data_IF_484951127714
#
_entry.id   IF_484951127714
#
_cell.length_a   1.000
_cell.length_b   1.000
_cell.length_c   1.000
_cell.angle_alpha   90.00
_cell.angle_beta   90.00
_cell.angle_gamma   90.00
#
_symmetry.space_group_name_H-M   'P 1'
#
loop_
_entity.id
_entity.type
_entity.pdbx_description
1 polymer ?
#
# COMPACT_ATOMS: atom_id res chain seq x y z
N UNK A 1 0.14 16.28 13.57
CA UNK A 1 1.07 14.76 12.23
C UNK A 1 -0.58 13.93 11.48
N UNK A 2 -1.72 13.82 12.33
CA UNK A 2 -2.41 13.20 11.38
C UNK A 2 -3.02 13.79 10.01
N UNK A 3 -3.62 14.74 10.47
CA UNK A 3 -4.13 15.67 9.20
C UNK A 3 -3.71 15.83 7.58
N UNK A 4 -2.12 15.64 7.97
CA UNK A 4 -1.26 16.34 6.99
C UNK A 4 -0.64 14.81 6.24
N UNK A 5 -0.89 13.50 6.98
CA UNK A 5 -0.69 12.24 6.99
C UNK A 5 -0.76 11.92 5.08
N UNK A 6 -1.59 12.34 4.50
CA UNK A 6 -1.99 11.83 3.09
C UNK A 6 -1.11 12.43 2.46
N UNK A 7 -1.01 14.04 2.68
CA UNK A 7 0.21 14.42 1.67
C UNK A 7 1.32 13.85 2.06
N UNK A 8 1.46 13.73 3.02
CA UNK A 8 3.47 13.04 3.44
C UNK A 8 3.37 11.93 2.46
N UNK A 9 2.51 11.54 2.90
CA UNK A 9 2.75 9.69 1.70
C UNK A 9 2.42 9.73 0.42
N UNK A 10 2.48 10.78 -0.01
CA UNK A 10 1.90 11.28 -1.39
C UNK A 10 3.63 11.33 -2.10
N UNK A 11 4.26 12.11 -0.74
CA UNK A 11 5.66 12.21 -0.92
C UNK A 11 6.11 11.22 -1.24
N UNK A 12 6.12 10.17 -0.01
CA UNK A 12 6.84 8.85 0.36
C UNK A 12 6.64 8.05 -1.05
N UNK A 13 5.48 8.06 -1.20
CA UNK A 13 5.29 7.16 -2.83
C UNK A 13 6.08 7.42 -3.71
N UNK A 14 6.16 8.94 -3.89
CA UNK A 14 6.86 9.33 -5.15
C UNK A 14 8.37 8.89 -4.66
N UNK A 15 9.08 9.06 -3.80
CA UNK A 15 9.91 8.96 -3.23
C UNK A 15 10.72 7.60 -3.24
N UNK A 16 9.63 6.61 -3.21
CA UNK A 16 9.72 4.80 -3.33
C UNK A 16 9.62 4.73 -5.05
N UNK A 17 9.26 5.56 -5.56
CA UNK A 17 9.27 5.35 -6.99
C UNK A 17 10.49 6.37 -8.11
N UNK A 18 11.28 6.94 -6.99
CA UNK A 18 12.24 8.14 -8.08
C UNK A 18 12.84 7.61 -8.37
N UNK A 19 13.39 8.34 -9.56
CA UNK A 19 14.66 7.65 -10.92
C UNK A 19 16.18 7.68 -9.86
N UNK A 20 15.99 8.57 -9.32
CA UNK A 20 17.40 8.43 -8.18
C UNK A 20 17.60 7.38 -7.03
N UNK A 21 18.21 6.96 -7.25
CA UNK A 21 18.08 5.57 -6.11
C UNK A 21 18.77 6.11 -4.46
N UNK A 22 19.38 7.21 -4.20
CA UNK A 22 19.49 7.49 -3.12
C UNK A 22 17.86 7.32 -2.26
N UNK A 23 17.29 8.47 -3.65
CA UNK A 23 16.06 8.85 -2.74
C UNK A 23 15.09 7.77 -2.44
N UNK A 24 15.36 7.16 -3.46
CA UNK A 24 14.82 5.81 -3.14
C UNK A 24 15.44 4.76 -1.96
N UNK A 25 16.12 4.85 -1.54
CA UNK A 25 17.27 3.95 -0.62
C UNK A 25 16.50 4.41 0.68
N UNK A 26 16.30 5.63 0.67
CA UNK A 26 16.18 6.54 2.25
C UNK A 26 14.58 6.74 2.31
N UNK A 27 13.80 6.79 1.06
CA UNK A 27 11.82 6.55 1.45
C UNK A 27 11.36 5.62 2.25
N UNK A 28 11.89 5.05 3.23
CA UNK A 28 11.36 3.73 3.69
C UNK A 28 11.77 4.01 5.37
N UNK A 29 12.87 4.97 5.18
CA UNK A 29 12.84 5.63 6.65
C UNK A 29 12.00 6.74 7.06
N UNK A 30 11.16 7.62 6.18
CA UNK A 30 10.10 8.40 6.00
C UNK A 30 8.95 7.75 6.55
N UNK A 31 9.06 6.63 5.63
CA UNK A 31 7.69 5.83 6.14
C UNK A 31 7.58 4.96 7.33
N UNK A 32 8.62 4.64 8.01
CA UNK A 32 9.09 4.11 9.96
C UNK A 32 8.63 5.71 10.41
N UNK A 33 8.91 6.21 10.44
CA UNK A 33 8.45 7.87 11.01
C UNK A 33 6.87 7.75 11.37
N UNK A 34 6.48 7.91 9.85
CA UNK A 34 4.58 7.62 9.66
C UNK A 34 4.12 6.83 10.33
N UNK A 35 4.68 5.46 10.44
CA UNK A 35 4.13 4.57 11.05
C UNK A 35 4.28 4.49 12.49
N UNK A 36 5.45 5.29 12.92
CA UNK A 36 5.72 5.42 14.16
C UNK A 36 4.80 6.17 15.11
N UNK A 37 4.16 7.32 14.00
CA UNK A 37 3.81 8.67 14.41
C UNK A 37 2.14 8.61 14.57
N UNK A 38 1.77 7.68 13.26
CA UNK A 38 0.17 7.75 12.96
C UNK A 38 0.21 6.64 11.95
N UNK A 39 0.09 5.63 12.55
CA UNK A 39 -0.26 4.01 11.60
C UNK A 39 -1.28 3.98 11.46
N UNK A 40 -2.25 4.06 12.15
CA UNK A 40 -3.68 4.15 11.68
C UNK A 40 -4.05 4.49 10.39
N UNK A 41 -3.44 5.80 10.12
CA UNK A 41 -4.24 6.89 8.79
C UNK A 41 -3.52 6.13 7.80
N UNK A 42 -2.07 5.59 8.06
CA UNK A 42 -0.85 5.12 6.79
C UNK A 42 -1.50 4.11 6.51
N UNK A 43 -1.86 2.88 7.92
CA UNK A 43 -2.67 1.68 7.24
C UNK A 43 -4.03 1.85 6.96
N UNK A 44 -5.20 2.66 6.83
CA UNK A 44 -6.01 2.91 6.48
C UNK A 44 -6.28 3.48 5.30
N UNK A 45 -5.43 4.58 4.74
CA UNK A 45 -5.73 5.45 3.93
C UNK A 45 -4.87 5.30 2.56
N UNK A 46 -3.60 4.59 3.00
CA UNK A 46 -2.64 4.20 1.91
C UNK A 46 -2.08 2.90 1.69
N UNK A 47 -3.07 1.63 1.90
CA UNK A 47 -2.50 0.72 2.00
C UNK A 47 -2.28 -0.06 0.86
N UNK A 48 -3.20 -0.13 0.19
CA UNK A 48 -2.58 -0.78 -1.63
C UNK A 48 -1.83 0.09 -2.13
N UNK A 49 -1.73 1.47 -2.09
CA UNK A 49 -0.68 2.11 -2.81
C UNK A 49 0.43 2.05 -2.35
N UNK A 50 0.76 1.84 -0.94
CA UNK A 50 2.07 1.08 0.06
C UNK A 50 2.76 -0.09 -0.86
N UNK A 51 1.63 -0.59 -0.58
CA UNK A 51 2.33 -2.32 -1.04
C UNK A 51 2.96 -2.66 -2.55
N UNK A 52 1.71 -1.95 -3.25
CA UNK A 52 2.07 -1.75 -4.63
C UNK A 52 3.49 -0.82 -4.92
N UNK A 53 4.20 -0.28 -4.49
CA UNK A 53 5.36 0.35 -4.27
C UNK A 53 6.37 -0.22 -3.63
N UNK A 54 6.20 -0.99 -2.83
CA UNK A 54 7.30 -1.88 -2.25
C UNK A 54 7.75 -3.04 -3.53
N UNK A 55 6.72 -3.64 -4.46
CA UNK A 55 7.05 -4.05 -5.14
C UNK A 55 8.21 -4.00 -5.98
N UNK A 56 8.16 -3.02 -7.02
CA UNK A 56 9.46 -2.14 -7.77
C UNK A 56 10.59 -2.17 -6.68
N UNK A 57 10.50 -1.80 -5.26
CA UNK A 57 11.78 -1.40 -4.55
C UNK A 57 12.01 -2.54 -4.60
N UNK A 58 11.80 -3.52 -4.19
CA UNK A 58 12.28 -5.00 -4.00
C UNK A 58 12.69 -5.90 -5.46
N UNK A 59 11.99 -5.31 -6.83
CA UNK A 59 12.31 -5.85 -7.73
C UNK A 59 11.51 -7.19 -8.18
N UNK A 60 10.48 -7.44 -6.96
CA UNK A 60 9.31 -8.32 -7.05
C UNK A 60 8.26 -8.26 -8.37
N UNK A 61 7.94 -9.41 -9.26
CA UNK A 61 7.19 -9.35 -10.16
C UNK A 61 5.53 -8.82 -9.37
N UNK A 62 4.87 -8.32 -10.16
CA UNK A 62 3.31 -8.60 -9.29
C UNK A 62 2.44 -8.92 -10.41
N UNK A 63 1.93 -9.89 -10.13
CA UNK A 63 0.91 -11.01 -11.20
C UNK A 63 -0.08 -10.64 -11.89
N UNK A 64 -0.45 -9.10 -11.67
CA UNK A 64 -1.59 -8.38 -12.24
C UNK A 64 -1.65 -7.82 -13.92
N UNK A 65 -0.59 -8.74 -14.72
CA UNK A 65 -0.04 -7.76 -15.97
C UNK A 65 -0.63 -9.41 -16.88
N UNK A 66 -0.73 -10.33 -16.76
CA UNK A 66 -1.06 -11.47 -17.47
C UNK A 66 -2.54 -11.26 -17.63
N UNK A 67 -2.99 -10.83 -18.34
CA UNK A 67 -4.54 -11.48 -19.48
C UNK A 67 -4.76 -10.15 -20.41
N UNK A 68 -3.63 -9.79 -21.28
CA UNK A 68 -3.77 -8.76 -22.11
C UNK A 68 -2.69 -9.28 -23.25
N UNK A 69 -2.44 -10.47 -23.65
CA UNK A 69 -1.00 -10.61 -24.30
C UNK A 69 -1.28 -12.02 -24.99
N UNK A 70 -2.90 -11.92 -26.16
CA UNK A 70 -2.62 -13.27 -27.10
C UNK A 70 -2.65 -12.27 -28.27
N UNK A 71 -1.82 -11.43 -28.15
CA UNK A 71 -1.43 -10.26 -29.59
C UNK A 71 -0.15 -9.47 -29.71
N UNK A 72 -0.23 -9.36 -31.19
CA UNK A 72 1.35 -9.45 -31.61
C UNK A 72 2.19 -8.30 -30.40
N UNK A 73 3.62 -8.92 -30.46
CA UNK A 73 4.69 -8.09 -29.70
C UNK A 73 5.19 -6.67 -30.22
N UNK A 74 4.44 -5.81 -29.52
CA UNK A 74 5.17 -4.40 -29.96
C UNK A 74 5.85 -4.27 -28.95
N UNK A 75 7.28 -3.84 -29.08
CA UNK A 75 8.52 -3.16 -28.45
C UNK A 75 8.00 -1.81 -27.61
N UNK A 76 6.96 -2.18 -26.66
CA UNK A 76 6.97 -1.35 -25.68
C UNK A 76 7.70 -1.43 -24.95
N UNK A 77 8.59 0.05 -24.45
CA UNK A 77 9.57 -0.03 -23.31
C UNK A 77 8.60 -0.27 -21.92
N UNK A 78 7.95 -1.48 -21.68
CA UNK A 78 8.17 -1.64 -20.20
C UNK A 78 9.37 -2.10 -20.11
N UNK A 79 9.90 -1.57 -18.93
CA UNK A 79 11.04 -1.84 -18.00
C UNK A 79 10.81 -2.56 -17.21
N UNK A 80 11.33 -3.59 -17.59
CA UNK A 80 11.19 -4.68 -16.68
C UNK A 80 11.61 -4.01 -15.07
N UNK A 81 10.40 -3.72 -13.66
CA UNK A 81 10.90 -3.17 -12.94
C UNK A 81 12.06 -3.83 -11.90
N UNK A 82 12.26 -5.18 -12.68
CA UNK A 82 13.14 -6.23 -11.76
C UNK A 82 14.36 -5.52 -11.81
N UNK A 83 14.85 -5.13 -13.47
CA UNK A 83 16.28 -4.75 -13.89
C UNK A 83 17.16 -3.26 -12.86
N UNK A 84 16.18 -2.49 -12.43
CA UNK A 84 16.55 -1.37 -11.78
C UNK A 84 16.60 -1.13 -10.58
N UNK A 85 15.67 -1.53 -9.11
CA UNK A 85 15.40 -1.52 -8.42
C UNK A 85 16.20 -1.95 -6.49
N UNK A 86 17.53 -2.45 -6.96
CA UNK A 86 18.03 -3.49 -5.57
C UNK A 86 19.77 -3.77 -6.29
N UNK A 87 19.89 -4.71 -7.19
CA UNK A 87 21.32 -5.01 -7.69
C UNK A 87 22.04 -3.57 -8.13
N UNK A 88 21.68 -3.18 -9.06
CA UNK A 88 22.73 -2.14 -9.82
C UNK A 88 22.60 -1.04 -9.54
N UNK A 89 21.25 -0.54 -8.54
CA UNK A 89 21.62 0.70 -8.68
C UNK A 89 22.04 1.06 -7.23
N UNK A 90 22.29 0.21 -6.25
CA UNK A 90 22.85 0.61 -4.68
C UNK A 90 23.92 0.13 -4.65
N UNK A 91 25.01 -0.50 -5.62
CA UNK A 91 26.23 -0.65 -5.32
C UNK A 91 26.59 -1.75 -4.08
N UNK A 92 27.73 -1.13 -3.36
CA UNK A 92 27.84 -2.05 -2.40
C UNK A 92 27.13 -1.74 -0.76
N UNK A 93 25.85 -0.93 -0.82
CA UNK A 93 25.12 -0.51 -0.58
C UNK A 93 23.79 -1.42 -0.29
N UNK A 94 23.39 -2.13 -1.49
CA UNK A 94 22.65 -3.02 -1.89
C UNK A 94 21.54 -3.83 -0.64
N UNK A 95 22.70 -4.74 -0.11
CA UNK A 95 22.39 -5.49 0.99
C UNK A 95 21.65 -4.66 2.13
N UNK A 96 22.37 -3.69 2.26
CA UNK A 96 21.43 -2.87 3.71
C UNK A 96 20.60 -2.30 3.35
N UNK A 97 20.39 -1.81 2.12
CA UNK A 97 18.93 -0.81 1.49
C UNK A 97 18.05 -2.06 2.04
N UNK A 98 18.52 -2.68 1.11
CA UNK A 98 17.33 -4.07 0.77
C UNK A 98 16.96 -4.31 2.37
N UNK A 99 17.77 -4.57 2.98
CA UNK A 99 17.34 -5.17 4.41
C UNK A 99 16.49 -3.96 5.14
N UNK A 100 17.08 -2.46 4.94
CA UNK A 100 16.15 -1.64 5.64
C UNK A 100 14.77 -1.41 4.86
N UNK A 101 14.27 -1.87 3.96
CA UNK A 101 13.15 -1.83 3.07
C UNK A 101 12.07 -3.36 3.22
N UNK A 102 12.86 -4.73 3.54
CA UNK A 102 11.92 -5.67 4.46
C UNK A 102 11.85 -4.99 5.58
N UNK A 103 12.61 -4.20 6.22
CA UNK A 103 12.04 -4.43 7.62
C UNK A 103 11.18 -3.44 7.91
N UNK A 104 11.41 -2.30 6.85
CA UNK A 104 10.43 -1.42 6.76
C UNK A 104 8.60 -2.02 6.28
N UNK A 105 8.71 -2.82 5.11
CA UNK A 105 7.67 -4.08 4.90
C UNK A 105 7.26 -4.67 5.94
N UNK A 106 8.17 -5.46 6.77
CA UNK A 106 7.57 -6.08 8.24
C UNK A 106 7.46 -5.42 8.89
N UNK A 107 7.22 -4.41 9.37
CA UNK A 107 7.03 -3.24 10.57
C UNK A 107 5.15 -2.65 9.62
N UNK A 108 5.30 -2.17 8.70
CA UNK A 108 3.89 -1.92 7.96
C UNK A 108 2.54 -3.62 7.72
N UNK A 109 3.70 -4.69 7.81
CA UNK A 109 2.41 -5.82 7.98
C UNK A 109 2.12 -6.12 9.13
N UNK A 110 2.58 -5.51 10.44
CA UNK A 110 2.69 -6.07 11.50
C UNK A 110 1.67 -5.02 12.36
N UNK A 111 1.54 -3.59 11.60
CA UNK A 111 0.96 -2.85 12.44
C UNK A 111 -0.38 -2.65 11.27
N UNK A 112 -0.46 -3.13 9.90
CA UNK A 112 -1.69 -3.20 9.13
C UNK A 112 -2.68 -4.33 9.33
N UNK A 113 -1.85 -5.25 9.71
CA UNK A 113 -2.76 -6.79 9.79
C UNK A 113 -2.60 -7.06 11.15
N UNK A 114 -2.55 -6.18 11.98
CA UNK A 114 -2.50 -6.59 14.11
C UNK A 114 -4.24 -5.44 14.08
N UNK A 115 -4.74 -6.48 14.85
CA UNK A 115 -5.93 -6.07 15.78
C UNK A 115 -6.10 -5.02 16.73
N UNK A 116 -4.71 -4.32 17.23
CA UNK A 116 -4.64 -3.23 18.21
C UNK A 116 -5.28 -2.09 17.91
N UNK A 117 -5.03 -1.84 16.40
CA UNK A 117 -5.58 -0.41 16.13
C UNK A 117 -6.93 0.14 16.27
N UNK A 118 -7.62 -1.38 16.16
CA UNK A 118 -9.06 -1.03 16.28
C UNK A 118 -9.86 -0.80 18.14
N UNK A 119 -8.95 -0.94 18.96
CA UNK A 119 -9.08 -1.68 20.66
C UNK A 119 -9.27 -0.19 21.17
N UNK A 120 -9.00 1.05 20.66
CA UNK A 120 -9.23 2.13 21.21
C UNK A 120 -10.71 2.45 21.12
N UNK A 121 -11.60 1.98 21.21
CA UNK A 121 -12.96 2.37 21.74
C UNK A 121 -13.31 1.42 23.19
N UNK A 122 -13.02 1.00 23.83
CA UNK A 122 -12.83 0.20 25.00
C UNK A 122 -13.20 0.68 26.48
N UNK A 123 -12.66 1.74 26.47
CA UNK A 123 -12.89 2.75 27.50
C UNK A 123 -13.88 3.10 28.22
N UNK A 124 -14.70 3.05 27.32
CA UNK A 124 -16.45 3.53 27.66
C UNK A 124 -16.68 2.76 28.84
N UNK A 125 -17.45 3.04 30.09
CA UNK A 125 -18.17 2.77 31.10
C UNK A 125 -19.28 1.55 30.67
N UNK A 126 -19.21 0.77 31.40
CA UNK A 126 -20.47 -0.54 31.00
C UNK A 126 -22.11 -0.55 30.23
N UNK A 127 -22.19 0.66 31.10
CA UNK A 127 -23.40 1.05 30.79
C UNK A 127 -24.01 1.40 29.18
N UNK A 128 -22.80 1.32 27.98
CA UNK A 128 -22.62 1.83 26.56
C UNK A 128 -23.14 0.08 25.67
N UNK A 129 -23.89 0.30 25.08
CA UNK A 129 -23.99 -1.13 23.62
C UNK A 129 -22.43 -0.86 23.23
N UNK A 130 -21.80 -2.03 23.52
CA UNK A 130 -20.64 -1.91 22.48
C UNK A 130 -20.20 -1.03 21.04
N UNK A 131 -21.26 -0.98 20.81
CA UNK A 131 -21.65 0.06 19.06
C UNK A 131 -21.65 1.71 19.35
N UNK A 132 -22.12 1.89 20.53
CA UNK A 132 -22.46 3.20 20.62
C UNK A 132 -20.97 4.38 20.11
N UNK A 133 -19.89 3.90 20.61
CA UNK A 133 -18.84 4.62 19.80
C UNK A 133 -19.19 5.13 18.38
N UNK A 134 -19.87 3.98 17.91
CA UNK A 134 -19.69 4.30 16.18
C UNK A 134 -20.99 5.71 16.00
N UNK A 135 -21.78 6.31 16.90
CA UNK A 135 -23.01 6.90 16.57
C UNK A 135 -22.61 7.86 17.77
N UNK A 136 -21.35 8.15 18.44
CA UNK A 136 -20.52 9.93 18.86
C UNK A 136 -19.85 10.16 17.30
N UNK A 137 -19.75 11.52 17.92
CA UNK A 137 -18.89 12.29 17.13
C UNK A 137 -17.25 11.83 17.02
N UNK A 138 -16.93 11.87 15.41
CA UNK A 138 -15.14 11.47 15.97
C UNK A 138 -14.25 11.91 16.11
N UNK A 139 -13.47 11.51 16.85
CA UNK A 139 -12.19 12.44 17.50
C UNK A 139 -11.18 13.04 16.76
N UNK A 140 -11.06 12.30 15.69
CA UNK A 140 -10.05 12.20 14.65
C UNK A 140 -10.35 13.14 13.70
N UNK A 141 -9.81 13.89 12.97
CA UNK A 141 -9.48 14.67 11.74
C UNK A 141 -9.93 13.90 10.32
N UNK A 142 -10.89 14.22 10.01
CA UNK A 142 -11.24 13.68 8.19
C UNK A 142 -12.03 12.39 8.70
N UNK A 143 -12.64 12.07 9.43
CA UNK A 143 -13.60 10.51 9.44
C UNK A 143 -14.20 9.98 8.35
N UNK A 144 -14.84 11.11 7.51
CA UNK A 144 -15.46 10.64 6.00
C UNK A 144 -14.33 10.49 5.21
N UNK A 145 -13.24 10.90 5.29
CA UNK A 145 -12.38 10.95 3.78
C UNK A 145 -12.58 10.01 3.46
N UNK A 146 -12.83 8.83 3.41
CA UNK A 146 -12.79 7.25 2.57
C UNK A 146 -13.89 7.66 2.23
N UNK A 147 -14.66 8.37 2.11
CA UNK A 147 -15.93 8.31 1.53
C UNK A 147 -15.54 8.90 0.06
N UNK A 148 -14.83 9.66 -0.31
CA UNK A 148 -14.32 10.10 -1.47
C UNK A 148 -15.53 11.49 -1.87
N UNK A 149 -16.32 12.07 -1.00
CA UNK A 149 -17.50 12.66 -1.21
C UNK A 149 -17.29 14.05 -2.13
N UNK A 150 -16.20 14.71 -1.55
CA UNK A 150 -15.38 15.91 -1.93
C UNK A 150 -14.39 15.49 -3.24
N UNK A 151 -14.10 14.52 -3.72
CA UNK A 151 -12.70 13.82 -3.98
C UNK A 151 -12.84 14.35 -5.65
N UNK A 152 -12.69 15.40 -5.98
CA UNK A 152 -12.85 15.51 -7.91
C UNK A 152 -12.20 14.60 -8.34
N UNK A 153 -12.57 13.38 -9.14
CA UNK A 153 -12.43 12.74 -9.90
C UNK A 153 -11.31 13.19 -10.74
N UNK A 154 -9.96 13.65 -10.98
CA UNK A 154 -9.63 13.78 -12.31
C UNK A 154 -9.61 12.63 -13.36
N UNK A 155 -10.58 13.09 -14.56
CA UNK A 155 -10.75 12.25 -15.27
C UNK A 155 -9.64 12.19 -16.06
N UNK A 156 -8.83 11.49 -15.88
CA UNK A 156 -7.52 11.08 -17.16
C UNK A 156 -8.43 11.33 -18.36
N UNK A 157 -9.13 11.61 -19.27
CA UNK A 157 -10.11 11.80 -20.23
C UNK A 157 -10.51 13.18 -20.98
N UNK A 158 -9.62 13.65 -21.58
CA UNK A 158 -9.99 14.86 -22.55
C UNK A 158 -9.56 16.12 -22.36
N UNK A 159 -8.43 16.57 -22.78
CA UNK A 159 -9.03 18.30 -23.42
C UNK A 159 -10.16 18.01 -24.36
N UNK A 160 -10.68 19.15 -23.62
CA UNK A 160 -10.87 20.39 -24.84
C UNK A 160 -12.40 21.03 -24.08
N UNK A 161 -12.45 22.30 -23.68
CA UNK A 161 -13.79 23.52 -24.02
C UNK A 161 -15.14 23.31 -22.92
N UNK A 162 -15.30 24.23 -22.14
CA UNK A 162 -16.43 24.66 -21.68
C UNK A 162 -17.77 23.84 -22.42
N UNK A 163 -19.30 23.36 -21.41
CA UNK A 163 -20.11 24.05 -21.71
C UNK A 163 -21.06 23.23 -20.56
N UNK A 164 -21.98 23.93 -19.35
CA UNK A 164 -22.58 23.20 -18.80
C UNK A 164 -23.62 22.37 -19.39
N UNK A 165 -23.56 20.85 -19.03
CA UNK A 165 -24.74 20.40 -19.46
C UNK A 165 -25.04 19.03 -18.19
N UNK A 166 -25.98 18.87 -17.48
CA UNK A 166 -26.76 17.69 -16.82
C UNK A 166 -26.64 16.47 -17.25
N UNK A 167 -25.93 15.69 -16.49
CA UNK A 167 -26.15 14.15 -17.15
C UNK A 167 -26.65 13.19 -16.14
N UNK A 168 -27.62 12.27 -16.45
CA UNK A 168 -28.29 11.60 -15.98
C UNK A 168 -27.19 10.06 -15.74
N UNK A 169 -27.18 9.36 -14.54
CA UNK A 169 -26.74 7.86 -14.31
C UNK A 169 -26.79 7.39 -15.62
N UNK A 170 -25.59 6.85 -16.14
CA UNK A 170 -25.73 5.63 -16.94
C UNK A 170 -24.43 4.82 -16.85
N UNK A 171 -25.09 3.87 -16.13
CA UNK A 171 -24.24 2.48 -15.87
C UNK A 171 -22.99 2.06 -16.68
N UNK A 172 -22.00 2.28 -17.10
CA UNK A 172 -20.56 1.77 -17.17
C UNK A 172 -19.88 0.48 -16.69
N UNK A 173 -19.70 -0.43 -17.14
CA UNK A 173 -18.95 -1.41 -16.34
C UNK A 173 -17.90 -1.01 -15.96
N UNK A 174 -17.59 -0.90 -14.82
CA UNK A 174 -15.85 -0.63 -14.46
C UNK A 174 -15.10 -1.10 -14.96
N UNK A 175 -13.76 -0.64 -16.18
CA UNK A 175 -12.89 -0.97 -16.02
C UNK A 175 -11.68 -0.99 -15.07
N UNK A 176 -11.28 -2.27 -14.70
CA UNK A 176 -10.18 -2.82 -13.89
C UNK A 176 -8.98 -1.95 -13.62
N UNK A 177 -9.10 -0.65 -13.64
CA UNK A 177 -7.95 -0.19 -13.08
C UNK A 177 -7.38 -0.67 -11.49
N UNK A 178 -6.51 -0.92 -11.27
CA UNK A 178 -6.87 -1.21 -9.98
C UNK A 178 -6.08 -0.05 -9.05
N UNK A 179 -6.40 0.85 -9.54
CA UNK A 179 -6.45 2.57 -8.61
C UNK A 179 -7.82 2.40 -8.40
N UNK A 180 -9.13 1.32 -8.29
CA UNK A 180 -9.94 1.47 -6.97
C UNK A 180 -9.00 1.52 -5.56
N UNK A 181 -9.54 2.60 -4.98
CA UNK A 181 -9.49 3.29 -3.80
C UNK A 181 -9.94 2.30 -2.76
N UNK A 182 -9.27 0.90 -2.55
CA UNK A 182 -9.81 0.17 -1.66
C UNK A 182 -9.75 0.90 -0.52
N UNK A 183 -10.93 0.64 -0.05
CA UNK A 183 -11.00 1.54 1.02
C UNK A 183 -10.85 0.16 2.32
N UNK A 184 -9.62 0.41 2.81
CA UNK A 184 -9.22 -0.52 3.85
C UNK A 184 -9.06 -0.16 4.87
N UNK A 185 -10.64 0.52 5.56
CA UNK A 185 -10.56 1.19 6.79
C UNK A 185 -10.58 0.36 8.18
N UNK A 186 -11.17 -1.08 7.50
CA UNK A 186 -10.89 -1.97 8.61
C UNK A 186 -9.71 -3.37 8.56
N UNK A 187 -9.18 -3.71 9.29
CA UNK A 187 -8.11 -4.92 9.47
C UNK A 187 -8.92 -5.81 8.26
N UNK A 188 -9.85 -6.44 8.57
CA UNK A 188 -10.43 -7.44 7.22
C UNK A 188 -10.25 -6.74 6.49
N UNK A 189 -10.56 -5.97 5.82
CA UNK A 189 -10.60 -5.46 4.00
C UNK A 189 -9.03 -5.52 3.90
N UNK A 190 -7.60 -4.91 4.98
CA UNK A 190 -6.47 -5.39 4.58
C UNK A 190 -6.41 -6.67 4.45
N UNK A 191 -6.62 -7.26 5.71
CA UNK A 191 -6.43 -8.86 5.01
C UNK A 191 -7.07 -9.23 3.50
N UNK A 192 -8.03 -9.13 3.69
CA UNK A 192 -8.78 -9.51 2.22
C UNK A 192 -8.24 -9.45 0.85
N UNK A 193 -7.47 -7.69 1.27
CA UNK A 193 -6.96 -7.27 -0.45
C UNK A 193 -5.39 -8.20 -0.18
N UNK A 194 -4.40 -8.02 1.22
CA UNK A 194 -3.90 -8.84 0.74
C UNK A 194 -3.87 -10.56 0.69
N UNK A 195 -4.76 -11.18 1.14
CA UNK A 195 -5.64 -12.56 0.12
C UNK A 195 -5.23 -12.71 -0.91
N UNK A 196 -6.33 -11.63 -1.43
CA UNK A 196 -6.87 -11.72 -2.87
C UNK A 196 -5.50 -11.59 -3.90
N UNK A 197 -5.25 -9.89 -3.55
CA UNK A 197 -4.22 -9.62 -4.42
C UNK A 197 -2.54 -9.61 -4.56
N UNK A 198 -2.37 -9.34 -3.28
CA UNK A 198 -1.03 -9.26 -3.05
C UNK A 198 -0.32 -10.73 -2.55
N UNK A 199 -1.24 -11.82 -1.92
CA UNK A 199 -0.47 -12.74 -1.33
C UNK A 199 0.17 -13.68 -2.52
N UNK A 200 0.08 -14.16 -3.10
CA UNK A 200 0.82 -14.85 -4.31
C UNK A 200 2.16 -14.18 -4.12
N UNK A 201 2.05 -12.94 -4.76
CA UNK A 201 3.43 -12.18 -5.22
C UNK A 201 4.24 -11.61 -4.01
N UNK A 202 3.72 -11.45 -3.08
CA UNK A 202 3.80 -10.98 -1.86
C UNK A 202 5.33 -12.90 -0.96
N UNK A 203 4.14 -14.04 -1.24
CA UNK A 203 4.90 -15.27 -0.45
C UNK A 203 5.85 -15.32 -1.89
N UNK A 204 5.90 -15.59 -3.32
CA UNK A 204 6.79 -16.05 -4.07
C UNK A 204 8.16 -14.62 -3.35
N UNK A 205 8.04 -13.78 -3.76
CA UNK A 205 8.78 -12.63 -3.28
C UNK A 205 9.72 -12.95 -2.00
N UNK A 206 9.39 -13.16 -1.08
CA UNK A 206 9.84 -13.49 0.40
C UNK A 206 9.96 -14.63 0.11
N UNK A 207 9.71 -15.76 -0.27
CA UNK A 207 10.58 -16.93 -0.25
C UNK A 207 12.24 -16.99 -1.60
N UNK A 208 11.93 -15.83 -2.53
CA UNK A 208 13.25 -15.85 -2.97
C UNK A 208 14.30 -14.73 -2.08
N UNK A 209 13.46 -13.76 -0.73
CA UNK A 209 14.52 -13.25 -0.32
C UNK A 209 14.99 -14.19 1.08
N UNK A 210 14.15 -15.13 1.67
CA UNK A 210 14.99 -16.23 2.22
C UNK A 210 15.75 -16.75 2.27
N UNK A 211 15.81 -17.00 0.60
CA UNK A 211 17.03 -17.85 -0.25
C UNK A 211 18.62 -17.23 0.17
N UNK A 212 18.39 -16.22 0.64
CA UNK A 212 19.34 -15.04 1.04
C UNK A 212 19.75 -15.20 2.51
N UNK A 213 21.06 -15.54 2.44
CA UNK A 213 21.46 -15.92 4.04
C UNK A 213 21.77 -14.65 4.91
N UNK A 214 21.35 -14.66 6.31
CA UNK A 214 21.41 -13.48 6.76
C UNK A 214 20.72 -13.08 7.53
N UNK A 215 20.97 -11.64 7.79
CA UNK A 215 19.38 -10.78 8.23
C UNK A 215 18.00 -10.54 7.80
N UNK A 216 18.15 -10.45 6.04
CA UNK A 216 17.49 -10.34 5.41
C UNK A 216 16.36 -11.57 5.41
N UNK A 217 17.19 -12.64 5.26
CA UNK A 217 16.31 -14.17 5.12
C UNK A 217 15.65 -14.53 6.65
N UNK A 218 15.97 -14.44 7.36
CA UNK A 218 15.81 -14.77 8.69
C UNK A 218 14.25 -13.33 8.94
N UNK A 219 14.17 -12.06 8.82
CA UNK A 219 13.32 -11.04 8.59
C UNK A 219 12.18 -11.97 7.96
N UNK A 220 12.72 -12.07 6.79
CA UNK A 220 11.33 -12.80 5.33
C UNK A 220 11.14 -14.03 5.77
N UNK A 221 11.81 -14.64 6.39
CA UNK A 221 11.10 -16.52 7.32
C UNK A 221 10.25 -16.01 8.56
N UNK A 222 10.15 -14.92 9.53
CA UNK A 222 9.47 -14.70 9.81
C UNK A 222 8.28 -14.18 9.76
N UNK A 223 8.47 -13.05 8.72
CA UNK A 223 7.03 -12.57 7.91
C UNK A 223 6.28 -13.63 7.04
N UNK A 224 6.76 -14.56 6.51
CA UNK A 224 6.48 -15.17 5.68
C UNK A 224 5.11 -16.31 7.03
N UNK A 225 5.58 -16.43 7.97
CA UNK A 225 5.00 -17.37 8.95
C UNK A 225 3.90 -16.21 9.71
N UNK A 226 3.97 -15.10 9.34
CA UNK A 226 3.01 -14.04 9.70
C UNK A 226 1.87 -13.95 9.17
N UNK A 227 2.20 -13.99 7.81
CA UNK A 227 1.40 -13.78 7.02
C UNK A 227 0.50 -15.37 6.65
N UNK A 228 1.24 -16.17 6.61
CA UNK A 228 0.53 -17.83 6.55
C UNK A 228 -0.53 -17.41 8.51
N UNK A 229 -0.27 -17.03 9.14
CA UNK A 229 -0.88 -17.57 10.38
C UNK A 229 -2.14 -16.03 10.58
N UNK A 230 -2.12 -14.78 9.62
CA UNK A 230 -3.03 -13.61 9.64
C UNK A 230 -4.06 -14.07 8.26
N UNK A 231 -3.47 -14.06 6.90
CA UNK A 231 -4.15 -14.20 6.03
C UNK A 231 -4.63 -15.96 5.61
N UNK A 232 -3.88 -16.72 6.01
CA UNK A 232 -4.74 -18.05 5.46
C UNK A 232 -6.15 -18.19 5.52
#
# INVERSE_FOLDING_TARGET
>A
MSSHSPFIMLYVHSAMTHITPEIRAQSTDFLNILLETVPEQVSRLSWAKTLKCFFPLLGWPLEDEKKTSSGPKHPGTTISSASVTTGLSFGASAAKTKLAHIMSLDKLLNIGLDEALDSASDNLPPFHHPETAKFLLPIRSGPYATLGLFSRSTGIGGTNSSTSQHSTRSSTPISESTDVFTVTEDVESRCGLVKTVYYKSLTRGLENTVKEAGQVGRVSSNMLKFLEQRVS
#
